data_IF_037231630638
#
_entry.id   IF_037231630638
#
_cell.length_a   1.000
_cell.length_b   1.000
_cell.length_c   1.000
_cell.angle_alpha   90.00
_cell.angle_beta   90.00
_cell.angle_gamma   90.00
#
_symmetry.space_group_name_H-M   'P 1'
#
loop_
_entity.id
_entity.type
_entity.pdbx_description
1 polymer ?
#
# COMPACT_ATOMS: atom_id res chain seq x y z
N UNK A 1 -25.19 21.98 -25.20
CA UNK A 1 -24.49 20.44 -24.64
C UNK A 1 -23.43 20.60 -24.04
N UNK A 2 -23.38 20.64 -22.77
CA UNK A 2 -22.46 20.72 -21.77
C UNK A 2 -21.53 19.52 -21.44
N UNK A 3 -20.34 19.10 -22.31
CA UNK A 3 -19.50 18.33 -21.72
C UNK A 3 -18.93 18.09 -20.69
N UNK A 4 -19.58 17.13 -19.88
CA UNK A 4 -18.86 16.28 -19.11
C UNK A 4 -17.12 16.23 -18.93
N UNK A 5 -16.11 17.13 -18.57
CA UNK A 5 -14.83 16.92 -18.38
C UNK A 5 -14.87 15.49 -17.25
N UNK A 6 -14.36 14.13 -17.79
CA UNK A 6 -13.98 13.45 -16.75
C UNK A 6 -12.53 13.79 -16.23
N UNK A 7 -13.10 14.48 -14.79
CA UNK A 7 -12.15 14.70 -13.73
C UNK A 7 -11.49 13.43 -12.77
N UNK A 8 -10.91 12.81 -13.62
CA UNK A 8 -10.85 11.95 -12.33
C UNK A 8 -9.85 12.20 -11.84
N UNK A 9 -9.88 12.70 -10.45
CA UNK A 9 -9.09 13.13 -10.14
C UNK A 9 -7.70 12.40 -9.35
N UNK A 10 -6.70 12.11 -9.98
CA UNK A 10 -5.65 11.50 -9.56
C UNK A 10 -5.05 11.41 -8.53
N UNK A 11 -5.96 10.73 -7.42
CA UNK A 11 -5.24 10.89 -5.77
C UNK A 11 -3.90 9.84 -5.76
N UNK A 12 -2.41 11.54 -6.02
CA UNK A 12 -1.12 10.80 -5.69
C UNK A 12 -1.20 10.76 -4.05
N UNK A 13 -0.37 9.22 -3.85
CA UNK A 13 -0.26 9.44 -2.89
C UNK A 13 1.34 9.08 -2.41
N UNK A 14 1.93 9.80 -1.86
CA UNK A 14 3.21 9.88 -1.58
C UNK A 14 3.91 9.39 -0.34
N UNK A 15 4.38 8.43 -0.93
CA UNK A 15 5.26 7.56 0.26
C UNK A 15 6.50 7.72 0.70
N UNK A 16 6.77 8.70 1.80
CA UNK A 16 8.13 9.14 2.38
C UNK A 16 8.77 8.28 2.86
N UNK A 17 9.83 7.75 3.14
CA UNK A 17 10.38 6.95 3.90
C UNK A 17 11.89 7.67 4.19
N UNK A 18 11.90 8.27 5.71
CA UNK A 18 12.85 8.86 5.90
C UNK A 18 14.34 8.01 5.70
N UNK A 19 14.38 7.21 5.49
CA UNK A 19 15.37 6.23 5.20
C UNK A 19 15.27 5.61 4.17
N UNK A 20 15.38 5.48 2.82
CA UNK A 20 15.34 4.96 1.86
C UNK A 20 16.69 3.78 1.52
N UNK A 21 16.31 2.89 2.62
CA UNK A 21 16.74 1.60 2.36
C UNK A 21 16.24 0.92 0.64
N UNK A 22 17.11 1.50 0.04
CA UNK A 22 16.25 0.88 -1.27
C UNK A 22 17.22 -0.45 -1.42
N UNK A 23 16.41 -1.78 -1.62
CA UNK A 23 17.20 -2.74 -2.11
C UNK A 23 18.59 -2.44 -3.68
N UNK A 24 19.21 -3.30 -3.55
CA UNK A 24 20.48 -3.26 -4.52
C UNK A 24 19.93 -3.11 -5.96
N UNK A 25 18.65 -3.20 -6.32
CA UNK A 25 17.35 -3.00 -7.57
C UNK A 25 17.09 -1.90 -7.92
N UNK A 26 17.39 -0.75 -6.97
CA UNK A 26 17.39 0.37 -7.07
C UNK A 26 16.02 1.51 -6.82
N UNK A 27 15.00 0.31 -6.64
CA UNK A 27 13.73 0.32 -7.42
C UNK A 27 12.90 -0.03 -5.91
N UNK A 28 13.30 -1.20 -5.22
CA UNK A 28 12.56 -1.66 -3.71
C UNK A 28 12.43 -1.10 -2.73
N UNK A 29 11.77 -0.38 -2.54
CA UNK A 29 11.55 0.24 -1.01
C UNK A 29 11.57 -0.95 -0.01
N UNK A 30 12.69 -0.80 0.96
CA UNK A 30 12.89 -1.53 2.12
C UNK A 30 11.99 -0.90 3.27
N UNK A 31 11.24 -1.23 4.32
CA UNK A 31 11.39 -0.98 5.38
C UNK A 31 12.64 -1.16 6.15
N UNK A 32 12.35 -0.32 7.74
CA UNK A 32 13.40 -0.35 8.39
C UNK A 32 13.92 -1.82 9.06
N UNK A 33 13.85 -3.18 8.38
CA UNK A 33 14.15 -4.38 8.83
C UNK A 33 14.38 -4.80 7.62
N UNK A 34 14.79 -4.31 6.49
CA UNK A 34 15.03 -4.43 5.09
C UNK A 34 14.49 -5.51 4.68
N UNK A 35 12.74 -5.50 4.64
CA UNK A 35 11.68 -6.26 3.79
C UNK A 35 11.21 -5.21 3.11
N UNK A 36 10.56 -6.21 1.90
CA UNK A 36 9.82 -4.79 0.69
C UNK A 36 8.62 -4.66 1.05
N UNK A 37 8.97 -3.28 1.19
CA UNK A 37 6.96 -2.85 1.49
C UNK A 37 6.54 -3.01 0.12
N UNK A 38 4.89 -3.84 1.51
CA UNK A 38 4.03 -4.28 -0.44
C UNK A 38 3.20 -2.86 -0.70
N UNK A 39 2.64 -3.25 -1.93
CA UNK A 39 1.53 -1.93 -2.29
C UNK A 39 0.45 -2.84 -2.97
N UNK A 40 -0.48 -2.38 -2.99
CA UNK A 40 -1.72 -2.97 -3.98
C UNK A 40 -2.66 -1.92 -4.07
N UNK A 41 -3.23 -1.20 -4.91
CA UNK A 41 -4.18 -0.39 -6.00
C UNK A 41 -5.52 -0.69 -6.42
N UNK A 42 -6.44 -0.66 -5.99
CA UNK A 42 -7.68 -0.50 -6.30
C UNK A 42 -7.75 -0.52 -7.66
N UNK A 43 -7.60 -1.40 -8.37
CA UNK A 43 -7.62 -1.67 -10.15
C UNK A 43 -9.19 -1.66 -10.73
N UNK A 44 -10.01 -2.02 -9.88
CA UNK A 44 -11.39 -2.34 -9.74
C UNK A 44 -12.44 -1.17 -10.22
N UNK A 45 -12.07 -0.03 -9.82
CA UNK A 45 -12.56 1.43 -9.27
C UNK A 45 -13.38 1.19 -8.31
N UNK A 46 -13.39 0.09 -7.07
CA UNK A 46 -14.50 -0.33 -6.60
C UNK A 46 -14.31 0.78 -5.43
N UNK A 47 -13.72 1.43 -4.80
CA UNK A 47 -13.60 2.48 -3.84
C UNK A 47 -12.79 0.89 -2.64
N UNK A 48 -12.25 -0.07 -2.71
CA UNK A 48 -12.08 -0.61 -1.99
C UNK A 48 -10.82 -1.87 -2.25
N UNK A 49 -10.12 -2.30 -1.32
CA UNK A 49 -9.13 -3.02 -1.51
C UNK A 49 -9.26 -4.57 -0.77
N UNK A 50 -8.96 -5.72 -1.48
CA UNK A 50 -8.71 -7.05 -0.23
C UNK A 50 -8.25 -6.86 0.80
N UNK A 51 -8.07 -6.74 2.18
CA UNK A 51 -7.31 -7.42 2.97
C UNK A 51 -6.53 -8.30 2.55
N UNK A 52 -4.63 -7.92 2.39
CA UNK A 52 -3.94 -8.77 1.79
C UNK A 52 -3.22 -9.74 3.05
N UNK A 53 -3.84 -9.34 3.89
CA UNK A 53 -3.33 -9.96 5.69
C UNK A 53 -4.17 -10.75 6.09
N UNK A 54 -5.18 -10.86 5.50
CA UNK A 54 -6.70 -12.08 6.10
C UNK A 54 -7.10 -10.81 7.26
N UNK A 55 -8.35 -11.76 7.81
CA UNK A 55 -8.45 -11.18 9.03
C UNK A 55 -10.01 -9.58 8.87
N UNK A 56 -9.66 -9.26 9.58
CA UNK A 56 -10.62 -7.97 9.99
C UNK A 56 -10.21 -6.35 10.21
N UNK A 57 -10.21 -5.67 9.10
CA UNK A 57 -11.50 -5.59 7.90
C UNK A 57 -11.46 -6.06 7.24
N UNK A 58 -12.35 -7.14 6.31
CA UNK A 58 -12.01 -8.11 5.14
C UNK A 58 -11.89 -7.33 3.76
N UNK A 59 -12.14 -5.96 4.22
CA UNK A 59 -12.22 -5.18 3.00
C UNK A 59 -11.46 -4.15 3.61
N UNK A 60 -10.30 -3.05 2.51
CA UNK A 60 -10.09 -1.85 3.24
C UNK A 60 -10.67 -0.70 2.76
N UNK A 61 -11.33 0.35 2.96
CA UNK A 61 -11.59 1.68 2.08
C UNK A 61 -10.65 2.43 1.67
N UNK A 62 -9.96 2.04 0.67
CA UNK A 62 -8.85 2.83 -0.04
C UNK A 62 -8.51 2.61 -1.52
N UNK A 63 -7.75 3.76 -2.14
CA UNK A 63 -7.38 3.28 -3.62
C UNK A 63 -5.83 2.79 -3.54
N UNK A 64 -5.28 2.53 -2.35
CA UNK A 64 -4.25 2.32 -2.54
C UNK A 64 -3.80 2.13 -0.83
N UNK A 65 -3.25 0.67 -0.62
CA UNK A 65 -2.62 0.67 0.53
C UNK A 65 -1.07 0.05 0.74
N UNK A 66 -0.32 0.53 1.80
CA UNK A 66 1.14 0.29 1.81
C UNK A 66 1.13 -0.46 3.01
N UNK A 67 2.29 -1.89 2.81
CA UNK A 67 2.26 -2.58 4.47
C UNK A 67 3.59 -3.12 4.51
N UNK A 68 4.07 -3.18 5.64
CA UNK A 68 5.44 -4.22 5.34
C UNK A 68 4.76 -5.11 6.70
N UNK A 69 5.63 -6.33 6.28
CA UNK A 69 5.39 -7.47 7.51
C UNK A 69 6.59 -7.18 8.90
N UNK A 70 6.71 -6.22 9.08
CA UNK A 70 7.83 -5.82 10.50
C UNK A 70 8.97 -6.27 10.79
N UNK A 71 9.27 -6.27 12.17
CA UNK A 71 10.53 -7.07 12.46
C UNK A 71 10.53 -8.61 12.29
N UNK A 72 9.53 -9.46 12.35
CA UNK A 72 9.74 -10.93 12.20
C UNK A 72 9.57 -11.00 11.08
N UNK A 73 9.28 -10.36 9.37
CA UNK A 73 9.44 -10.46 8.24
C UNK A 73 8.15 -12.50 7.93
N UNK A 74 7.56 -12.32 9.05
CA UNK A 74 6.43 -12.80 8.76
C UNK A 74 4.53 -12.26 8.93
N UNK A 75 4.32 -12.77 7.35
CA UNK A 75 2.88 -12.00 7.25
C UNK A 75 1.46 -12.24 7.63
N UNK A 76 0.80 -11.82 8.35
CA UNK A 76 -0.20 -11.81 8.95
C UNK A 76 0.49 -12.44 10.44
N UNK A 77 1.21 -11.33 11.21
CA UNK A 77 1.21 -11.64 12.54
C UNK A 77 0.84 -10.47 13.28
N UNK A 78 1.08 -9.97 14.39
CA UNK A 78 1.17 -8.90 15.12
C UNK A 78 2.57 -7.97 14.75
N UNK A 79 3.40 -7.60 14.48
CA UNK A 79 4.60 -7.59 13.60
C UNK A 79 4.16 -6.53 12.49
N UNK A 80 2.87 -7.10 11.18
CA UNK A 80 2.76 -5.77 10.70
C UNK A 80 2.03 -4.75 10.96
N UNK A 81 2.67 -3.97 9.84
CA UNK A 81 2.98 -2.48 9.96
C UNK A 81 1.57 -1.86 8.47
N UNK A 82 0.32 -1.55 9.11
CA UNK A 82 -0.53 -0.96 8.28
C UNK A 82 -0.84 0.21 7.39
N UNK A 83 -0.76 1.07 6.47
CA UNK A 83 -1.14 2.10 6.74
C UNK A 83 -2.70 2.72 6.90
N UNK A 84 -3.29 1.33 7.32
CA UNK A 84 -5.17 1.51 7.23
C UNK A 84 -5.12 0.77 8.76
#
# INVERSE_FOLDING_TARGET
MKTSIFTNPRNITFLDTANKDLASDGFTILDPWKHAYQIAVDATYAGSIANPLGGTPATIASSVIVWSWGPGGVVGTSDDVTSW
#
